data_IF_870435935095
#
_entry.id   IF_870435935095
#
_cell.length_a   1.000
_cell.length_b   1.000
_cell.length_c   1.000
_cell.angle_alpha   90.00
_cell.angle_beta   90.00
_cell.angle_gamma   90.00
#
_symmetry.space_group_name_H-M   'P 1'
#
loop_
_entity.id
_entity.type
_entity.pdbx_description
1 polymer ?
#
# COMPACT_ATOMS: atom_id res chain seq x y z
N UNK A 1 4.22 4.87 -11.42
CA UNK A 1 4.06 5.83 -10.43
C UNK A 1 2.97 4.73 -9.56
N UNK A 2 2.74 4.44 -8.30
CA UNK A 2 1.59 3.92 -7.58
C UNK A 2 1.36 4.92 -6.56
N UNK A 3 0.21 4.34 -6.27
CA UNK A 3 -0.80 5.51 -4.94
C UNK A 3 -0.64 4.51 -3.96
N UNK A 4 -0.25 5.06 -2.64
CA UNK A 4 -0.62 4.21 -1.39
C UNK A 4 -1.81 4.22 -0.82
N UNK A 5 -2.85 3.26 -1.17
CA UNK A 5 -4.21 2.91 -0.19
C UNK A 5 -4.68 3.12 1.06
N UNK A 6 -3.09 3.72 1.75
CA UNK A 6 -3.40 4.54 3.32
C UNK A 6 -3.37 5.79 3.47
N UNK A 7 -2.88 6.85 2.58
CA UNK A 7 -2.59 8.28 2.90
C UNK A 7 -3.14 8.50 1.24
N UNK A 8 -3.30 7.97 0.37
CA UNK A 8 -2.80 8.37 -1.21
C UNK A 8 -2.27 9.05 -1.73
N UNK A 9 -0.50 8.57 -1.07
CA UNK A 9 0.68 9.93 -1.73
C UNK A 9 0.85 8.91 -2.72
N UNK A 10 1.01 9.41 -3.87
CA UNK A 10 2.17 9.12 -4.99
C UNK A 10 3.51 8.38 -4.70
N UNK A 11 3.57 7.35 -5.31
CA UNK A 11 4.76 6.67 -4.81
C UNK A 11 5.62 6.21 -5.91
N UNK A 12 6.86 6.31 -5.98
CA UNK A 12 7.76 5.79 -6.62
C UNK A 12 7.75 3.76 -6.99
N UNK A 13 6.59 3.46 -7.41
CA UNK A 13 6.99 1.37 -7.56
C UNK A 13 8.40 0.87 -7.59
N UNK A 14 9.32 1.84 -7.96
CA UNK A 14 10.63 1.22 -7.80
C UNK A 14 11.60 1.28 -6.35
N UNK A 15 10.91 2.29 -5.45
CA UNK A 15 11.57 3.16 -4.01
C UNK A 15 10.41 2.64 -3.01
N UNK A 16 9.40 2.58 -3.76
CA UNK A 16 8.59 2.23 -2.30
C UNK A 16 8.67 0.93 -1.70
N UNK A 17 7.67 0.85 -0.68
CA UNK A 17 7.93 -0.55 0.17
C UNK A 17 6.73 -1.07 -0.69
N UNK A 18 6.73 -2.24 -1.26
CA UNK A 18 5.11 -2.91 -1.89
C UNK A 18 5.00 -4.25 -0.70
N UNK A 19 3.94 -4.64 -0.70
CA UNK A 19 3.35 -6.24 -0.49
C UNK A 19 2.36 -6.46 -1.26
N UNK A 20 2.24 -7.65 -1.37
CA UNK A 20 1.03 -8.23 -2.18
C UNK A 20 -0.01 -8.63 -1.48
N UNK A 21 -0.91 -8.28 -1.30
CA UNK A 21 -2.37 -8.89 -0.65
C UNK A 21 -3.06 -9.14 -1.83
N UNK A 22 -4.09 -10.35 -1.77
CA UNK A 22 -5.21 -10.83 -2.50
C UNK A 22 -4.26 -11.05 -4.32
N UNK A 23 -3.53 -11.64 -4.21
CA UNK A 23 -2.79 -11.26 -5.58
C UNK A 23 -2.89 -9.89 -6.35
N UNK A 24 -2.61 -9.08 -5.63
CA UNK A 24 -2.08 -7.52 -6.04
C UNK A 24 -1.89 -7.07 -5.33
N UNK A 25 -0.21 -6.32 -5.79
CA UNK A 25 0.27 -5.42 -4.84
C UNK A 25 -0.11 -4.26 -5.05
N UNK A 26 0.43 -4.08 -3.75
CA UNK A 26 0.10 -2.64 -2.93
C UNK A 26 1.58 -1.81 -2.69
N UNK A 27 1.60 -0.80 -3.22
CA UNK A 27 2.81 -0.11 -3.00
C UNK A 27 2.42 1.29 -1.54
N UNK A 28 3.66 1.31 -0.39
CA UNK A 28 3.13 2.03 0.36
C UNK A 28 4.46 3.22 0.09
N UNK A 29 4.21 4.46 1.08
CA UNK A 29 5.15 5.75 0.91
C UNK A 29 6.21 5.75 2.24
N UNK A 30 5.75 4.63 3.06
CA UNK A 30 6.53 4.42 3.97
C UNK A 30 6.12 2.82 5.36
N UNK A 31 7.17 2.14 6.07
CA UNK A 31 6.85 1.06 6.50
C UNK A 31 5.10 1.14 7.51
N UNK A 32 5.24 2.57 7.92
CA UNK A 32 3.76 3.23 8.87
C UNK A 32 2.72 2.59 7.98
N UNK A 33 2.40 3.03 7.19
CA UNK A 33 1.34 2.56 5.85
C UNK A 33 1.33 1.41 5.51
N UNK A 34 2.42 1.15 5.17
CA UNK A 34 2.32 -0.77 5.12
C UNK A 34 1.89 -1.47 6.62
N UNK A 35 1.92 -1.03 7.42
CA UNK A 35 1.84 -1.67 8.55
C UNK A 35 0.01 -1.21 9.12
N UNK A 36 -0.01 -0.19 8.85
CA UNK A 36 -2.03 0.18 8.92
C UNK A 36 -2.18 -1.05 7.70
N UNK A 37 -1.84 -0.96 6.67
CA UNK A 37 -2.57 -1.67 5.65
C UNK A 37 -2.30 -3.31 6.25
N UNK A 38 -1.62 -3.67 6.68
CA UNK A 38 -1.29 -4.82 7.39
C UNK A 38 -2.28 -5.19 8.73
N UNK A 39 -3.07 -4.17 9.43
CA UNK A 39 -3.52 -4.80 10.47
C UNK A 39 -5.21 -4.68 9.63
N UNK A 40 -5.78 -3.87 8.85
CA UNK A 40 -6.67 -3.43 8.10
C UNK A 40 -6.94 -3.03 6.88
N UNK A 41 -6.01 -4.47 5.97
CA UNK A 41 -6.01 -4.26 4.43
C UNK A 41 -7.76 -3.85 3.56
N UNK A 42 -8.75 -4.91 3.96
CA UNK A 42 -9.71 -4.64 3.52
C UNK A 42 -10.22 -3.16 3.47
N UNK A 43 -10.24 -2.45 4.72
CA UNK A 43 -10.78 -0.80 4.69
C UNK A 43 -9.89 0.11 3.34
N UNK A 44 -8.63 -0.64 3.57
CA UNK A 44 -7.44 0.46 2.22
C UNK A 44 -8.23 -0.49 0.89
N UNK A 45 -7.86 -1.77 0.76
CA UNK A 45 -8.42 -2.40 -0.55
C UNK A 45 -9.85 -3.10 -0.70
N UNK A 46 -10.52 -2.07 -1.61
CA UNK A 46 -11.96 -2.49 -1.69
C UNK A 46 -11.93 -3.17 -2.91
N UNK A 47 -12.54 -4.53 -3.20
CA UNK A 47 -12.47 -5.46 -3.73
C UNK A 47 -13.14 -4.90 -5.14
#
# INVERSE_FOLDING_TARGET
MAIDPVCGMEVDEKKAASKEYKGKKYYFCSPTCQWAFEMKPEQFVKE
#
